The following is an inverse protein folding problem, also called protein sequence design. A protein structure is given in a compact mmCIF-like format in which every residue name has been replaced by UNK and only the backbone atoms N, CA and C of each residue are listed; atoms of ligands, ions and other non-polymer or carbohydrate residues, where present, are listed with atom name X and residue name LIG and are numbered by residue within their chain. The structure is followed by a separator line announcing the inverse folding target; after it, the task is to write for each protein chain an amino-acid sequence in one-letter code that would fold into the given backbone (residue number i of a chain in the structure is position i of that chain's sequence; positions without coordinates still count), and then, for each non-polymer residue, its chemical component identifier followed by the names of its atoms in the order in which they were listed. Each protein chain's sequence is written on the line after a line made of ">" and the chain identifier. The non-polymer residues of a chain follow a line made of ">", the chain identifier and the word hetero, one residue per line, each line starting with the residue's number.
data_IF_440742244405
#
_entry.id   IF_440742244405
#
_cell.length_a   1.000
_cell.length_b   1.000
_cell.length_c   1.000
_cell.angle_alpha   90.00
_cell.angle_beta   90.00
_cell.angle_gamma   90.00
#
_symmetry.space_group_name_H-M   'P 1'
#
loop_
_entity.id
_entity.type
_entity.pdbx_description
1 polymer ?
#
# COMPACT_ATOMS: atom_id res chain seq x y z
N UNK A 1 -30.74 -5.38 -2.15
CA UNK A 1 -30.18 -5.30 -1.16
C UNK A 1 -30.24 -5.65 0.88
N UNK A 2 -30.25 -6.88 0.57
CA UNK A 2 -30.99 -7.67 1.44
C UNK A 2 -31.08 -7.05 2.89
N UNK A 3 -31.77 -7.03 3.97
CA UNK A 3 -31.97 -6.27 5.31
C UNK A 3 -30.88 -7.19 6.29
N UNK A 4 -31.32 -9.06 5.78
CA UNK A 4 -30.47 -9.84 6.26
C UNK A 4 -29.37 -9.89 6.53
N UNK A 5 -28.32 -8.95 6.13
CA UNK A 5 -27.09 -8.63 6.46
C UNK A 5 -26.86 -7.67 7.84
N UNK A 6 -27.55 -6.95 8.07
CA UNK A 6 -27.62 -5.80 9.42
C UNK A 6 -27.31 -6.94 10.51
N UNK A 7 -28.66 -7.75 10.74
CA UNK A 7 -28.76 -8.61 11.83
C UNK A 7 -27.65 -9.27 12.44
N UNK A 8 -26.86 -9.60 11.28
CA UNK A 8 -25.89 -10.75 11.85
C UNK A 8 -24.70 -9.87 12.70
N UNK A 9 -24.11 -8.51 12.11
CA UNK A 9 -23.31 -7.49 12.94
C UNK A 9 -23.73 -7.48 14.41
N UNK A 10 -24.93 -7.16 15.03
CA UNK A 10 -25.28 -7.15 15.51
C UNK A 10 -24.97 -8.12 16.85
N UNK A 11 -24.77 -9.15 17.00
CA UNK A 11 -24.54 -10.35 17.36
C UNK A 11 -23.23 -10.54 18.22
N UNK A 12 -22.41 -10.05 17.09
CA UNK A 12 -20.87 -9.70 17.74
C UNK A 12 -19.99 -9.02 18.62
N UNK A 13 -21.56 -7.42 18.88
CA UNK A 13 -21.01 -6.76 19.70
C UNK A 13 -20.90 -7.73 21.69
N UNK A 14 -21.38 -8.71 21.66
CA UNK A 14 -21.46 -8.97 23.00
C UNK A 14 -20.19 -9.01 23.58
N UNK A 15 -19.80 -8.38 24.67
CA UNK A 15 -18.52 -8.72 25.48
C UNK A 15 -18.59 -9.97 26.35
N UNK A 16 -17.65 -10.97 25.19
CA UNK A 16 -16.97 -11.75 25.83
C UNK A 16 -15.75 -11.57 26.66
N UNK A 17 -16.08 -11.94 28.06
CA UNK A 17 -15.06 -11.53 29.25
C UNK A 17 -14.00 -12.74 28.69
N UNK A 18 -13.08 -12.47 27.77
CA UNK A 18 -12.16 -13.60 27.48
C UNK A 18 -10.47 -12.69 28.27
N UNK A 19 -10.27 -13.95 29.10
CA UNK A 19 -9.11 -13.49 30.07
C UNK A 19 -8.69 -12.62 29.70
N UNK A 20 -6.67 -11.88 30.06
CA UNK A 20 -6.37 -11.14 30.16
C UNK A 20 -5.18 -11.28 28.55
N UNK A 21 -5.32 -12.79 27.97
CA UNK A 21 -4.65 -12.89 27.43
C UNK A 21 -5.23 -13.11 25.58
N UNK A 22 -6.83 -12.71 25.80
CA UNK A 22 -6.74 -12.67 23.98
C UNK A 22 -7.45 -10.76 23.95
N UNK A 23 -7.16 -10.08 22.76
CA UNK A 23 -7.73 -8.95 23.04
C UNK A 23 -7.79 -8.84 21.19
N UNK A 24 -9.19 -8.34 21.26
CA UNK A 24 -9.95 -7.98 19.59
C UNK A 24 -10.30 -6.45 19.52
N UNK A 25 -9.93 -6.27 17.97
CA UNK A 25 -10.52 -4.57 17.77
C UNK A 25 -11.19 -4.99 16.15
N UNK A 26 -11.79 -4.01 15.60
CA UNK A 26 -12.53 -4.25 14.58
C UNK A 26 -13.06 -3.07 14.25
N UNK A 27 -13.34 -2.64 12.90
CA UNK A 27 -14.21 -1.50 12.02
C UNK A 27 -15.18 -1.97 11.45
N UNK A 28 -15.88 -1.15 11.03
CA UNK A 28 -16.76 -1.12 9.92
C UNK A 28 -16.62 0.09 9.22
N UNK A 29 -16.32 0.23 8.03
CA UNK A 29 -15.68 1.48 7.26
C UNK A 29 -16.76 1.37 5.94
N UNK A 30 -16.99 2.38 5.52
CA UNK A 30 -18.17 2.81 4.14
C UNK A 30 -17.52 4.01 3.62
N UNK A 31 -16.56 3.76 2.60
CA UNK A 31 -16.35 4.98 1.91
C UNK A 31 -16.91 4.90 0.77
N UNK A 32 -17.21 6.49 0.09
CA UNK A 32 -17.96 6.51 -0.76
C UNK A 32 -17.25 7.66 -2.05
N UNK A 33 -17.34 7.91 -2.76
CA UNK A 33 -16.25 8.65 -3.82
C UNK A 33 -17.23 9.31 -4.90
N UNK A 34 -17.78 10.45 -5.31
CA UNK A 34 -18.20 11.14 -6.62
C UNK A 34 -17.20 11.66 -7.55
N UNK A 35 -17.29 11.10 -8.73
CA UNK A 35 -16.56 11.94 -9.50
C UNK A 35 -17.24 12.34 -10.22
N UNK A 36 -16.82 13.90 -10.61
CA UNK A 36 -17.60 14.53 -11.79
C UNK A 36 -17.43 14.30 -12.93
N UNK A 37 -16.36 13.49 -13.40
CA UNK A 37 -16.46 12.95 -14.67
C UNK A 37 -15.83 11.58 -14.88
N UNK A 38 -16.39 11.00 -16.51
CA UNK A 38 -16.18 9.41 -16.57
C UNK A 38 -15.02 9.47 -17.10
N UNK A 39 -14.39 8.20 -16.69
CA UNK A 39 -12.89 7.90 -17.49
C UNK A 39 -13.05 6.81 -18.38
N UNK A 40 -12.16 7.07 -19.39
CA UNK A 40 -12.35 6.07 -20.69
C UNK A 40 -12.54 4.72 -20.59
N UNK A 41 -12.60 4.13 -19.45
CA UNK A 41 -12.79 2.53 -19.37
C UNK A 41 -14.26 2.70 -18.37
N UNK A 42 -14.40 3.65 -17.61
CA UNK A 42 -15.63 3.73 -17.07
C UNK A 42 -16.47 4.51 -16.79
N UNK A 43 -17.82 4.76 -17.10
CA UNK A 43 -19.17 6.01 -17.18
C UNK A 43 -19.41 6.05 -15.64
N UNK A 44 -18.83 5.34 -14.94
CA UNK A 44 -19.77 5.06 -13.41
C UNK A 44 -19.02 6.71 -12.64
N UNK A 45 -20.37 7.27 -12.04
CA UNK A 45 -19.49 8.75 -11.05
C UNK A 45 -19.72 8.60 -9.89
N UNK A 46 -20.48 7.03 -9.46
CA UNK A 46 -20.57 7.00 -7.94
C UNK A 46 -20.21 5.76 -7.90
N UNK A 47 -18.82 5.41 -6.24
CA UNK A 47 -18.37 4.32 -6.03
C UNK A 47 -18.86 4.09 -4.77
N UNK A 48 -19.17 3.27 -4.13
CA UNK A 48 -19.47 2.96 -2.61
C UNK A 48 -18.61 1.94 -1.85
N UNK A 49 -17.52 1.92 -0.83
CA UNK A 49 -17.02 0.53 -0.69
C UNK A 49 -17.59 0.37 0.98
N UNK A 50 -17.57 -1.29 1.11
CA UNK A 50 -17.90 -1.35 2.50
C UNK A 50 -16.48 -2.47 2.98
N UNK A 51 -16.29 -1.78 4.17
CA UNK A 51 -15.10 -2.88 5.09
C UNK A 51 -15.46 -3.07 6.10
N UNK A 52 -15.64 -4.55 6.50
CA UNK A 52 -15.74 -4.57 8.19
C UNK A 52 -14.40 -5.62 8.11
N UNK A 53 -13.18 -4.89 8.88
CA UNK A 53 -12.12 -5.97 9.44
C UNK A 53 -12.20 -6.10 10.60
N UNK A 54 -11.74 -7.33 11.11
CA UNK A 54 -12.14 -8.20 12.84
C UNK A 54 -10.54 -8.57 12.89
N UNK A 55 -9.73 -8.18 14.09
CA UNK A 55 -8.78 -8.18 14.24
C UNK A 55 -8.62 -9.18 15.76
N UNK A 56 -7.57 -10.04 15.08
CA UNK A 56 -8.00 -10.99 17.18
C UNK A 56 -6.25 -11.24 17.65
N UNK A 57 -5.91 -10.87 18.68
CA UNK A 57 -4.66 -11.51 19.07
C UNK A 57 -4.69 -12.14 20.40
N UNK A 58 -3.88 -13.31 20.30
CA UNK A 58 -3.68 -14.08 21.49
C UNK A 58 -2.68 -14.40 22.28
N UNK A 59 -2.29 -13.96 23.62
CA UNK A 59 -1.56 -14.53 24.28
C UNK A 59 -1.06 -15.74 24.85
N UNK A 60 -0.64 -17.09 23.78
CA UNK A 60 -0.36 -18.29 24.35
C UNK A 60 0.38 -18.56 25.88
N UNK A 61 1.72 -17.71 25.84
CA UNK A 61 2.23 -17.40 26.89
C UNK A 61 2.99 -15.67 27.26
N UNK A 62 3.75 -15.83 27.79
CA UNK A 62 4.38 -14.37 28.02
C UNK A 62 5.76 -14.47 26.54
N UNK A 63 5.83 -15.40 26.10
CA UNK A 63 7.06 -15.38 24.41
C UNK A 63 6.23 -15.49 23.50
N UNK A 64 5.05 -15.96 23.10
CA UNK A 64 4.33 -16.85 22.24
C UNK A 64 3.19 -16.12 21.64
N UNK A 65 2.41 -15.64 20.96
CA UNK A 65 1.42 -14.93 20.37
C UNK A 65 0.75 -15.09 19.16
N UNK A 66 -0.51 -15.45 19.05
CA UNK A 66 -1.05 -15.64 17.64
C UNK A 66 -1.65 -14.49 17.13
N UNK A 67 -1.90 -14.01 16.00
CA UNK A 67 -1.93 -12.98 15.34
C UNK A 67 -3.27 -13.15 14.23
N UNK A 68 -4.13 -13.25 14.55
CA UNK A 68 -5.63 -13.33 13.30
C UNK A 68 -6.31 -11.85 12.62
N UNK A 69 -6.61 -11.96 11.35
CA UNK A 69 -7.34 -10.54 10.99
C UNK A 69 -8.01 -11.18 9.94
N UNK A 70 -9.22 -11.17 9.22
CA UNK A 70 -10.11 -10.90 8.38
C UNK A 70 -11.00 -10.36 8.13
N UNK A 71 -10.72 -9.68 6.60
CA UNK A 71 -11.36 -8.22 5.97
C UNK A 71 -12.93 -8.95 5.30
N UNK A 72 -13.82 -8.39 5.44
CA UNK A 72 -14.89 -8.39 4.80
C UNK A 72 -15.23 -7.35 4.10
N UNK A 73 -15.42 -7.80 2.32
CA UNK A 73 -15.37 -6.49 1.90
C UNK A 73 -16.95 -6.34 0.62
N UNK A 74 -17.08 -5.19 0.37
CA UNK A 74 -18.21 -5.31 -0.82
C UNK A 74 -18.35 -4.06 -1.41
N UNK A 75 -18.55 -4.00 -2.71
CA UNK A 75 -18.71 -2.77 -3.12
C UNK A 75 -19.57 -2.55 -4.42
N UNK A 76 -20.02 -1.12 -4.73
CA UNK A 76 -21.50 -0.99 -5.91
C UNK A 76 -20.29 -0.98 -7.49
N UNK A 77 -19.52 -1.37 -7.27
CA UNK A 77 -18.12 -1.00 -8.62
C UNK A 77 -17.51 -2.07 -9.01
N UNK A 78 -17.91 -3.55 -8.57
CA UNK A 78 -17.09 -4.81 -9.29
C UNK A 78 -15.71 -4.93 -8.96
N UNK A 79 -15.11 -4.20 -7.88
CA UNK A 79 -13.85 -4.17 -7.47
C UNK A 79 -13.87 -5.44 -6.64
N UNK A 80 -14.47 -6.19 -5.75
CA UNK A 80 -14.58 -6.86 -5.03
C UNK A 80 -15.31 -8.13 -5.85
N UNK A 81 -14.33 -9.23 -6.06
CA UNK A 81 -15.20 -10.66 -6.20
C UNK A 81 -16.10 -11.03 -5.32
N UNK A 82 -17.10 -11.94 -5.67
CA UNK A 82 -17.99 -12.19 -5.24
C UNK A 82 -17.80 -13.97 -4.48
N UNK A 83 -16.55 -14.28 -4.20
CA UNK A 83 -16.14 -15.46 -4.22
C UNK A 83 -15.83 -15.26 -2.85
N UNK A 84 -15.43 -16.34 -2.15
CA UNK A 84 -15.15 -16.51 -0.70
C UNK A 84 -13.69 -17.07 -0.70
N UNK A 85 -12.62 -16.60 -0.18
CA UNK A 85 -11.14 -17.54 -0.66
C UNK A 85 -10.51 -16.88 0.10
N UNK A 86 -9.63 -18.13 0.49
CA UNK A 86 -8.80 -17.88 1.73
C UNK A 86 -7.76 -18.25 0.90
N UNK A 87 -6.69 -17.50 0.19
CA UNK A 87 -5.46 -17.64 -0.39
C UNK A 87 -4.50 -17.45 0.64
N UNK A 88 -3.21 -18.31 0.79
CA UNK A 88 -1.70 -17.70 1.10
C UNK A 88 -1.25 -16.13 0.46
N UNK A 89 -1.11 -16.32 -0.70
CA UNK A 89 -0.66 -15.81 -1.99
C UNK A 89 -1.24 -14.26 -2.41
N UNK A 90 -2.54 -14.38 -2.41
CA UNK A 90 -3.48 -13.19 -2.23
C UNK A 90 -3.20 -12.92 -3.97
N UNK A 91 -3.16 -13.94 -4.72
CA UNK A 91 -3.18 -13.60 -6.50
C UNK A 91 -4.21 -13.22 -7.17
N UNK A 92 -5.52 -13.01 -6.60
CA UNK A 92 -6.77 -12.42 -7.37
C UNK A 92 -6.64 -11.37 -7.55
N UNK A 93 -7.20 -10.60 -8.72
CA UNK A 93 -6.98 -9.39 -9.35
C UNK A 93 -8.31 -8.37 -8.99
N UNK A 94 -8.93 -9.21 -8.34
CA UNK A 94 -10.83 -8.23 -7.73
C UNK A 94 -9.94 -8.35 -5.85
N UNK A 95 -9.83 -7.73 -5.37
CA UNK A 95 -10.68 -8.03 -3.95
C UNK A 95 -11.38 -9.47 -3.16
N UNK A 96 -10.84 -10.10 -2.63
CA UNK A 96 -11.79 -10.92 -2.18
C UNK A 96 -12.63 -10.62 -1.44
N UNK A 97 -14.67 -11.07 -1.17
CA UNK A 97 -15.55 -10.52 -0.71
C UNK A 97 -14.86 -10.90 0.76
N UNK A 98 -14.44 -12.14 1.11
CA UNK A 98 -13.67 -12.60 2.62
C UNK A 98 -12.45 -12.92 2.15
N UNK A 99 -11.00 -12.13 3.01
CA UNK A 99 -9.81 -12.48 3.20
C UNK A 99 -9.32 -12.47 4.26
N UNK A 100 -8.04 -13.65 4.27
CA UNK A 100 -7.52 -13.51 5.30
C UNK A 100 -6.63 -12.33 5.56
N UNK A 101 -6.49 -11.44 6.43
CA UNK A 101 -5.50 -10.02 5.83
C UNK A 101 -4.70 -10.82 6.75
N UNK A 102 -4.10 -11.35 7.98
CA UNK A 102 -2.93 -11.80 8.80
C UNK A 102 -3.35 -12.89 9.41
N UNK A 103 -2.20 -13.65 9.31
CA UNK A 103 -2.34 -15.07 10.13
C UNK A 103 -1.03 -15.13 10.62
N UNK A 104 -0.51 -14.78 11.44
CA UNK A 104 1.03 -15.57 12.05
C UNK A 104 0.86 -15.76 13.31
N UNK A 105 2.01 -16.46 13.77
CA UNK A 105 2.32 -16.45 15.43
C UNK A 105 3.58 -15.90 15.39
N UNK A 106 4.13 -14.76 16.57
CA UNK A 106 5.43 -14.25 17.04
C UNK A 106 5.79 -15.19 18.26
N UNK A 107 7.05 -15.18 18.51
CA UNK A 107 7.92 -15.80 19.33
C UNK A 107 8.85 -14.05 19.72
N UNK A 108 8.77 -14.49 21.17
CA UNK A 108 10.02 -13.46 21.30
C UNK A 108 10.49 -14.01 22.64
N UNK A 109 11.98 -13.57 22.56
CA UNK A 109 12.62 -13.99 24.03
C UNK A 109 13.91 -13.37 23.99
N UNK A 110 14.13 -12.53 24.98
CA UNK A 110 15.11 -11.44 24.80
C UNK A 110 15.45 -11.17 23.95
N UNK A 111 16.71 -11.56 22.76
CA UNK A 111 17.36 -10.19 21.55
C UNK A 111 15.94 -10.67 20.43
N UNK A 112 15.62 -12.20 20.36
CA UNK A 112 15.17 -12.47 19.52
C UNK A 112 13.68 -12.34 19.37
N UNK A 113 13.00 -12.11 18.30
CA UNK A 113 12.15 -12.26 18.06
C UNK A 113 11.81 -13.05 16.51
N UNK A 114 11.15 -13.82 16.35
CA UNK A 114 10.59 -14.34 15.38
C UNK A 114 9.26 -14.41 15.02
N UNK A 115 8.69 -14.27 13.75
CA UNK A 115 7.25 -13.88 13.30
C UNK A 115 7.19 -15.24 11.98
N UNK A 116 5.80 -15.82 12.06
CA UNK A 116 5.76 -16.74 10.66
C UNK A 116 4.60 -16.85 10.60
N UNK A 117 3.78 -16.97 9.40
CA UNK A 117 2.81 -16.77 8.73
C UNK A 117 2.51 -15.59 7.66
N UNK A 118 0.98 -15.49 7.77
CA UNK A 118 0.68 -14.69 6.67
C UNK A 118 0.51 -12.90 7.24
N UNK A 119 1.85 -12.05 6.88
CA UNK A 119 2.06 -11.07 7.97
C UNK A 119 2.88 -9.54 7.04
N UNK A 120 2.08 -8.15 7.84
CA UNK A 120 2.95 -7.29 7.19
C UNK A 120 4.48 -7.07 7.75
N UNK A 121 5.24 -7.09 6.18
CA UNK A 121 6.63 -6.30 6.80
C UNK A 121 6.79 -5.25 5.84
N UNK A 122 7.05 -3.99 6.76
CA UNK A 122 7.35 -2.62 6.16
C UNK A 122 9.11 -2.52 6.12
N UNK A 123 9.84 -1.71 5.12
CA UNK A 123 10.62 -1.38 5.61
C UNK A 123 10.60 0.46 5.13
N UNK A 124 11.65 0.87 5.49
CA UNK A 124 11.75 2.49 4.90
C UNK A 124 11.38 3.60 6.35
N UNK A 125 11.67 4.41 6.29
CA UNK A 125 11.82 5.99 7.19
C UNK A 125 10.54 6.84 6.76
N UNK A 126 10.85 7.20 5.37
CA UNK A 126 10.14 7.84 4.50
C UNK A 126 8.68 7.50 4.99
N UNK A 127 7.83 8.69 4.76
CA UNK A 127 5.96 8.71 4.92
C UNK A 127 5.73 8.91 3.74
N UNK A 128 5.95 9.09 2.34
CA UNK A 128 5.57 9.43 1.19
C UNK A 128 6.01 8.61 0.45
N UNK A 129 6.80 8.00 0.15
CA UNK A 129 7.60 7.04 -0.63
C UNK A 129 8.24 6.53 -0.01
N UNK A 130 8.67 5.08 -0.20
CA UNK A 130 9.70 4.33 0.20
C UNK A 130 9.96 2.96 -0.11
N UNK A 131 11.57 3.61 -0.80
CA UNK A 131 12.22 2.96 -1.94
C UNK A 131 12.37 1.47 -1.64
N UNK A 132 12.57 1.59 0.23
CA UNK A 132 13.38 0.15 0.50
C UNK A 132 12.03 -0.57 1.00
N UNK A 133 10.87 -0.22 1.00
CA UNK A 133 9.55 -1.01 1.41
C UNK A 133 9.47 -2.33 0.13
N UNK A 134 10.49 -3.44 0.18
CA UNK A 134 9.93 -4.54 -1.35
C UNK A 134 9.12 -5.65 -1.05
N UNK A 135 9.34 -5.87 0.51
CA UNK A 135 7.79 -7.00 1.09
C UNK A 135 6.61 -6.19 0.99
N UNK A 136 6.09 -5.09 0.80
CA UNK A 136 4.63 -4.47 0.66
C UNK A 136 4.57 -4.81 -0.35
N UNK A 137 3.45 -5.97 -0.84
CA UNK A 137 2.56 -5.30 -2.14
C UNK A 137 1.36 -4.37 -1.97
N UNK A 138 0.84 -3.87 -2.92
CA UNK A 138 -0.08 -2.93 -2.61
C UNK A 138 -1.37 -3.05 -3.88
N UNK A 139 -2.49 -2.68 -3.22
CA UNK A 139 -3.36 -2.80 -3.45
C UNK A 139 -3.97 -1.90 -4.36
N UNK A 140 -3.81 -1.60 -6.00
CA UNK A 140 -3.98 -0.36 -6.63
C UNK A 140 -5.16 -0.50 -7.46
N UNK A 141 -5.89 -0.78 -6.79
CA UNK A 141 -7.37 -0.74 -7.63
C UNK A 141 -8.27 0.49 -7.76
N UNK A 142 -7.36 1.20 -6.68
CA UNK A 142 -7.92 2.80 -6.68
C UNK A 142 -6.11 3.40 -6.03
N UNK A 143 -5.32 4.33 -7.49
CA UNK A 143 -4.23 4.05 -7.34
C UNK A 143 -3.27 5.54 -6.30
N UNK A 144 -4.22 6.51 -5.78
CA UNK A 144 -4.44 7.57 -4.89
C UNK A 144 -4.95 7.28 -3.25
N UNK A 145 -5.69 5.85 -3.17
CA UNK A 145 -5.52 5.29 -2.03
C UNK A 145 -5.81 3.64 -2.35
N UNK A 146 -4.29 3.32 -1.64
CA UNK A 146 -3.88 2.04 -1.69
C UNK A 146 -3.78 1.48 -0.61
N UNK A 147 -4.07 0.05 -0.34
CA UNK A 147 -3.46 -0.71 0.96
C UNK A 147 -2.73 -1.82 0.51
N UNK A 148 -1.79 -2.03 1.77
CA UNK A 148 -0.92 -2.93 2.11
C UNK A 148 -1.53 -4.35 1.84
N UNK A 149 -0.91 -5.31 0.79
CA UNK A 149 -0.98 -7.01 1.04
C UNK A 149 -0.43 -7.81 2.07
N UNK A 150 -0.65 -8.47 2.59
CA UNK A 150 0.21 -9.15 3.72
C UNK A 150 1.21 -9.93 3.09
N UNK A 151 2.12 -10.81 3.47
CA UNK A 151 3.01 -11.73 2.47
C UNK A 151 3.47 -12.64 3.70
N UNK A 152 3.19 -14.02 2.85
CA UNK A 152 3.66 -15.20 3.48
C UNK A 152 5.05 -15.30 3.93
N UNK A 153 5.16 -15.83 5.15
CA UNK A 153 6.61 -15.91 5.83
C UNK A 153 7.38 -15.95 6.85
N UNK A 154 8.66 -15.92 6.85
CA UNK A 154 8.68 -15.55 7.99
C UNK A 154 9.74 -14.64 8.27
N UNK A 155 9.92 -13.99 9.62
CA UNK A 155 10.86 -12.85 9.73
C UNK A 155 11.36 -12.92 10.87
N UNK A 156 12.97 -12.78 11.26
CA UNK A 156 13.68 -13.15 12.28
C UNK A 156 14.08 -11.70 12.47
N UNK A 157 13.89 -11.31 13.92
CA UNK A 157 15.11 -10.27 14.30
C UNK A 157 15.95 -10.38 15.47
N UNK A 158 17.02 -10.09 15.82
CA UNK A 158 17.91 -10.38 16.68
C UNK A 158 18.82 -8.93 16.90
N UNK A 159 18.65 -9.05 18.06
CA UNK A 159 19.48 -7.51 18.55
C UNK A 159 18.98 -7.17 19.88
N UNK A 160 19.43 -6.04 20.28
CA UNK A 160 19.16 -4.89 21.28
C UNK A 160 19.59 -3.33 21.64
N UNK A 161 18.49 -2.67 21.96
CA UNK A 161 18.87 -0.89 22.24
C UNK A 161 19.40 -0.85 21.14
N UNK A 162 20.38 -0.84 20.44
CA UNK A 162 20.86 0.47 19.31
C UNK A 162 20.86 -0.34 17.91
N UNK A 163 20.92 -1.97 17.84
CA UNK A 163 21.82 -2.40 16.97
C UNK A 163 20.51 -3.74 17.10
N UNK A 164 19.98 -3.92 15.38
CA UNK A 164 19.05 -4.71 15.39
C UNK A 164 19.27 -5.52 13.54
N UNK A 165 19.66 -6.66 13.41
CA UNK A 165 19.42 -7.36 12.66
C UNK A 165 18.21 -8.25 12.34
N UNK A 166 17.49 -8.38 10.81
CA UNK A 166 16.18 -8.63 10.69
C UNK A 166 16.75 -9.60 9.32
N UNK A 167 16.43 -10.61 9.26
CA UNK A 167 16.23 -11.51 8.35
C UNK A 167 14.36 -11.99 7.57
N UNK A 168 14.59 -11.86 5.83
CA UNK A 168 13.33 -12.08 5.93
C UNK A 168 13.33 -12.93 5.02
N UNK A 169 12.32 -14.15 4.75
CA UNK A 169 11.95 -15.25 3.78
C UNK A 169 11.16 -15.17 3.72
N UNK A 170 10.39 -15.18 2.07
CA UNK A 170 9.05 -15.27 1.98
C UNK A 170 9.23 -16.51 0.50
N UNK A 171 8.28 -17.93 1.32
CA UNK A 171 8.13 -18.75 -0.12
C UNK A 171 6.94 -18.66 -0.91
N UNK A 172 6.02 -17.30 -0.64
CA UNK A 172 4.82 -17.81 -1.63
C UNK A 172 5.00 -16.06 -2.12
N UNK A 173 4.90 -15.90 -3.27
CA UNK A 173 4.99 -14.46 -3.59
C UNK A 173 3.52 -14.00 -3.94
N UNK A 174 3.45 -12.98 -3.79
CA UNK A 174 2.13 -12.22 -3.38
C UNK A 174 2.04 -10.80 -4.11
N UNK A 175 1.65 -10.99 -5.35
CA UNK A 175 1.80 -9.68 -6.31
C UNK A 175 0.80 -8.71 -5.66
N UNK A 176 1.32 -7.09 -6.61
CA UNK A 176 0.11 -5.99 -6.29
C UNK A 176 -0.81 -6.44 -6.82
N UNK A 177 -1.91 -5.65 -7.11
CA UNK A 177 -3.41 -5.52 -7.65
C UNK A 177 -3.04 -4.36 -8.47
N UNK A 178 -2.88 -4.50 -9.75
CA UNK A 178 -2.84 -3.26 -10.61
C UNK A 178 -4.56 -2.72 -10.85
N UNK A 179 -4.62 -1.43 -11.17
CA UNK A 179 -6.32 -1.69 -12.19
C UNK A 179 -6.97 -2.56 -12.88
N UNK A 180 -8.30 -2.47 -12.90
CA UNK A 180 -9.18 -3.57 -13.96
C UNK A 180 -9.21 -2.99 -14.80
N UNK A 181 -9.22 -4.12 -16.27
CA UNK A 181 -9.39 -2.80 -17.18
C UNK A 181 -10.61 -2.35 -17.68
N UNK A 182 -11.50 -2.53 -16.97
CA UNK A 182 -12.78 -1.87 -17.26
C UNK A 182 -12.94 -1.22 -15.57
N UNK A 183 -12.00 -0.65 -15.53
CA UNK A 183 -12.32 0.31 -14.16
C UNK A 183 -11.79 1.44 -14.58
N UNK A 184 -11.91 2.60 -13.96
CA UNK A 184 -11.46 4.22 -13.71
C UNK A 184 -10.02 4.59 -13.53
N UNK A 185 -9.67 3.37 -12.88
CA UNK A 185 -7.51 3.48 -12.68
C UNK A 185 -7.09 2.89 -13.62
N UNK A 186 -7.24 1.93 -14.59
CA UNK A 186 -6.57 1.66 -15.83
C UNK A 186 -6.48 2.92 -16.74
N UNK A 187 -5.02 2.90 -17.59
CA UNK A 187 -4.66 3.99 -18.43
C UNK A 187 -4.53 2.96 -19.85
N UNK A 188 -5.58 2.89 -20.73
CA UNK A 188 -4.83 2.24 -21.82
C UNK A 188 -4.14 2.85 -22.80
N UNK A 189 -3.28 2.81 -23.84
CA UNK A 189 -3.12 3.09 -25.00
C UNK A 189 -5.07 3.51 -25.84
N UNK A 190 -4.70 4.77 -26.33
CA UNK A 190 -5.87 5.33 -26.91
C UNK A 190 -5.94 3.84 -28.63
N UNK A 191 -7.11 3.62 -28.32
CA UNK A 191 -7.91 2.51 -29.62
C UNK A 191 -7.12 1.23 -29.61
N UNK A 192 -6.17 0.70 -28.51
CA UNK A 192 -6.08 -0.87 -28.02
C UNK A 192 -7.21 -1.35 -27.45
N UNK A 193 -7.54 -2.59 -27.58
CA UNK A 193 -8.38 -3.33 -26.63
C UNK A 193 -7.06 -4.55 -26.08
N UNK A 194 -7.50 -4.76 -25.10
CA UNK A 194 -6.49 -5.45 -24.61
C UNK A 194 -7.51 -6.80 -23.98
N UNK A 195 -7.28 -8.17 -23.90
CA UNK A 195 -7.52 -9.12 -23.19
C UNK A 195 -6.59 -8.98 -22.21
N UNK A 196 -7.37 -9.43 -20.79
CA UNK A 196 -6.79 -10.25 -19.96
C UNK A 196 -6.09 -11.56 -20.17
N UNK A 197 -4.59 -11.80 -20.24
CA UNK A 197 -4.47 -13.20 -21.01
C UNK A 197 -3.63 -13.50 -19.68
N UNK A 198 -3.89 -13.16 -18.06
CA UNK A 198 -3.70 -13.86 -17.34
C UNK A 198 -2.34 -13.58 -16.51
N UNK A 199 -1.89 -13.99 -15.46
CA UNK A 199 -0.59 -13.57 -15.19
C UNK A 199 0.41 -15.05 -14.98
N UNK A 200 1.65 -15.12 -15.01
CA UNK A 200 2.60 -16.24 -15.04
C UNK A 200 3.26 -15.40 -13.65
N UNK A 201 3.45 -16.21 -12.21
CA UNK A 201 3.93 -16.06 -11.00
C UNK A 201 5.23 -16.74 -11.21
N UNK A 202 6.33 -15.95 -10.28
CA UNK A 202 7.62 -16.66 -10.10
C UNK A 202 7.53 -17.33 -9.06
N UNK A 203 8.31 -18.70 -9.25
CA UNK A 203 8.51 -19.74 -8.42
C UNK A 203 9.87 -19.33 -7.76
N UNK A 204 10.23 -19.84 -6.73
CA UNK A 204 11.27 -19.78 -5.83
C UNK A 204 10.57 -18.84 -4.60
N UNK A 205 11.50 -18.51 -3.65
CA UNK A 205 11.71 -18.02 -2.40
C UNK A 205 12.18 -16.58 -2.84
N UNK A 206 11.83 -15.55 -2.16
CA UNK A 206 12.29 -14.01 -1.86
C UNK A 206 13.25 -14.22 -0.20
N UNK A 207 14.24 -13.27 -0.17
CA UNK A 207 15.17 -13.00 0.47
C UNK A 207 15.08 -11.31 1.37
N UNK A 208 15.31 -11.30 2.37
CA UNK A 208 15.96 -10.10 2.63
C UNK A 208 16.35 -9.84 3.86
N UNK A 209 17.60 -8.69 4.27
CA UNK A 209 18.47 -8.62 5.46
C UNK A 209 18.18 -7.42 5.35
N UNK A 210 18.17 -6.52 6.63
CA UNK A 210 18.05 -5.47 7.47
C UNK A 210 18.99 -4.82 8.40
N UNK A 211 19.81 -4.33 7.94
CA UNK A 211 20.69 -3.85 9.70
C UNK A 211 19.92 -2.51 9.90
N UNK A 212 19.31 -2.61 11.09
CA UNK A 212 18.98 -0.76 12.17
C UNK A 212 19.94 -0.67 12.83
N UNK A 213 20.32 0.61 12.90
CA UNK A 213 20.81 1.37 14.21
C UNK A 213 19.92 2.74 14.63
N UNK A 214 19.33 2.79 15.83
CA UNK A 214 18.78 3.69 16.39
C UNK A 214 20.11 3.93 17.36
N UNK A 215 20.37 5.40 17.35
CA UNK A 215 21.16 6.60 17.90
C UNK A 215 20.47 7.70 18.43
N UNK A 216 20.99 8.63 19.51
CA UNK A 216 20.10 10.03 19.68
C UNK A 216 20.56 10.46 19.00
N UNK A 217 21.37 10.70 18.13
CA UNK A 217 22.02 11.61 16.77
C UNK A 217 21.13 11.76 15.78
N UNK A 218 20.72 10.54 15.12
CA UNK A 218 20.49 9.47 13.88
C UNK A 218 20.35 8.57 13.78
N UNK A 219 19.10 7.77 13.49
CA UNK A 219 18.64 6.64 13.24
C UNK A 219 19.22 6.25 11.35
N UNK A 220 19.86 5.08 11.13
CA UNK A 220 19.96 4.74 10.01
C UNK A 220 19.71 3.00 9.86
N UNK A 221 19.55 2.85 8.46
CA UNK A 221 19.57 1.65 8.18
C UNK A 221 20.35 0.92 6.60
N UNK A 222 21.08 -0.25 6.31
CA UNK A 222 21.09 -0.54 5.45
C UNK A 222 20.17 -1.69 4.72
N UNK A 223 19.81 -2.37 3.63
CA UNK A 223 19.00 -3.55 3.68
C UNK A 223 19.21 -3.78 2.00
N UNK A 224 19.16 -5.21 1.88
CA UNK A 224 18.90 -5.98 0.85
C UNK A 224 18.30 -7.03 0.52
N UNK A 225 17.53 -6.90 -0.75
CA UNK A 225 16.35 -7.58 -1.55
C UNK A 225 16.72 -8.40 -2.49
N UNK A 226 16.79 -9.86 -2.53
CA UNK A 226 16.30 -10.33 -3.70
C UNK A 226 15.28 -11.41 -3.47
N UNK A 227 14.61 -10.96 -4.64
CA UNK A 227 13.28 -11.05 -5.06
C UNK A 227 12.57 -11.15 -6.44
N UNK A 228 11.42 -10.58 -6.61
CA UNK A 228 10.65 -10.40 -7.61
C UNK A 228 9.73 -8.79 -7.25
N UNK A 229 9.75 -7.80 -8.36
CA UNK A 229 8.98 -6.80 -8.41
C UNK A 229 7.73 -7.42 -8.09
N UNK A 230 6.95 -7.51 -7.31
CA UNK A 230 5.13 -7.28 -6.56
C UNK A 230 4.57 -6.33 -7.84
N UNK A 231 4.84 -5.58 -9.02
CA UNK A 231 4.24 -5.17 -9.90
C UNK A 231 4.37 -5.97 -10.94
N UNK A 232 3.59 -5.99 -12.26
CA UNK A 232 3.62 -6.51 -13.01
C UNK A 232 4.49 -5.90 -14.00
N UNK A 233 5.56 -6.47 -15.09
CA UNK A 233 5.31 -6.28 -16.89
C UNK A 233 4.37 -6.57 -17.37
N UNK A 234 4.07 -6.34 -18.43
CA UNK A 234 3.06 -6.66 -19.64
C UNK A 234 4.11 -6.96 -20.48
N UNK A 235 3.11 -8.66 -21.38
CA UNK A 235 3.77 -9.17 -22.76
C UNK A 235 2.51 -9.54 -23.33
N UNK A 236 2.66 -9.23 -25.01
CA UNK A 236 1.58 -9.85 -25.61
C UNK A 236 1.70 -11.16 -25.92
N UNK A 237 0.81 -12.04 -26.07
CA UNK A 237 1.06 -13.67 -25.58
C UNK A 237 0.98 -13.32 -27.55
N UNK A 238 1.86 -14.72 -28.04
CA UNK A 238 1.61 -15.03 -29.30
C UNK A 238 -0.13 -15.17 -30.11
N UNK A 239 -0.36 -14.66 -30.89
CA UNK A 239 -1.87 -14.89 -31.12
C UNK A 239 -2.33 -14.37 -32.40
N UNK A 240 -2.99 -14.93 -33.49
CA UNK A 240 -3.43 -14.90 -34.57
C UNK A 240 -4.58 -13.81 -34.56
N UNK A 241 -5.17 -13.50 -33.62
CA UNK A 241 -6.33 -12.89 -33.36
C UNK A 241 -6.01 -10.92 -33.27
N UNK A 242 -7.21 -10.57 -33.72
CA UNK A 242 -6.59 -9.05 -33.76
C UNK A 242 -6.64 -8.54 -32.24
N UNK A 243 -7.23 -8.74 -31.79
CA UNK A 243 -6.73 -8.45 -30.17
C UNK A 243 -6.12 -9.18 -29.34
N UNK A 244 -4.32 -9.14 -29.14
CA UNK A 244 -3.69 -10.45 -28.69
C UNK A 244 -3.94 -10.14 -26.79
N UNK A 245 -4.27 -11.18 -26.44
CA UNK A 245 -4.06 -11.36 -25.07
C UNK A 245 -2.87 -10.32 -24.18
N UNK A 246 -2.79 -9.97 -23.27
CA UNK A 246 -1.90 -9.33 -22.52
C UNK A 246 -1.18 -9.83 -21.29
N UNK A 247 -0.45 -10.95 -21.17
CA UNK A 247 -0.19 -11.64 -19.85
C UNK A 247 0.58 -10.54 -18.93
N UNK A 248 0.39 -10.75 -17.86
CA UNK A 248 1.45 -10.14 -16.32
C UNK A 248 2.57 -11.55 -16.26
N UNK A 249 3.50 -10.47 -16.24
CA UNK A 249 4.72 -11.58 -15.37
C UNK A 249 5.45 -10.43 -14.52
N UNK A 250 5.95 -10.88 -13.63
CA UNK A 250 7.05 -10.57 -12.58
C UNK A 250 8.23 -10.68 -12.69
N UNK A 251 9.19 -9.35 -12.66
CA UNK A 251 10.71 -9.74 -13.40
C UNK A 251 11.25 -10.00 -11.78
N UNK A 252 12.55 -10.49 -12.08
CA UNK A 252 13.05 -10.64 -10.82
C UNK A 252 13.65 -9.37 -10.55
N UNK A 253 14.22 -9.01 -9.30
CA UNK A 253 14.27 -7.91 -8.93
C UNK A 253 15.48 -7.73 -7.41
N UNK A 254 16.49 -7.15 -7.72
CA UNK A 254 17.36 -6.88 -6.27
C UNK A 254 17.62 -5.62 -5.85
N UNK A 255 17.23 -5.48 -4.90
CA UNK A 255 17.51 -4.07 -4.11
C UNK A 255 18.75 -4.19 -3.17
N UNK A 256 19.28 -2.99 -3.18
CA UNK A 256 20.59 -2.41 -2.26
C UNK A 256 19.82 -0.93 -2.01
N UNK A 257 19.84 -0.88 -1.02
CA UNK A 257 19.16 0.07 -0.18
C UNK A 257 19.51 1.17 1.45
N UNK A 258 18.82 1.36 1.83
CA UNK A 258 19.07 2.61 2.95
C UNK A 258 18.81 3.98 3.53
N UNK A 259 18.40 3.70 4.41
CA UNK A 259 17.35 5.29 5.41
C UNK A 259 18.19 5.68 6.25
N UNK A 260 17.90 7.14 6.43
CA UNK A 260 18.40 7.67 7.47
C UNK A 260 17.74 8.69 8.04
N UNK A 261 17.26 8.62 9.57
CA UNK A 261 16.58 10.01 10.03
C UNK A 261 17.40 10.56 11.23
N UNK A 262 17.31 12.56 10.62
CA UNK A 262 18.42 12.82 12.09
C UNK A 262 17.83 13.93 12.49
N UNK A 263 16.85 13.83 13.61
CA UNK A 263 16.45 13.88 14.65
C UNK A 263 17.23 15.90 14.71
N UNK A 264 16.72 16.99 14.12
CA UNK A 264 17.73 18.12 15.04
C UNK A 264 16.15 19.02 15.71
N UNK A 265 16.50 20.07 16.75
CA UNK A 265 15.60 20.32 17.39
C UNK A 265 14.42 21.56 16.82
N UNK A 266 14.23 21.56 15.42
CA UNK A 266 12.93 22.19 14.88
C UNK A 266 12.64 21.69 13.80
N UNK A 267 13.37 20.60 13.08
CA UNK A 267 13.27 19.95 11.97
C UNK A 267 13.62 18.15 12.25
N UNK A 268 12.98 17.29 11.40
CA UNK A 268 13.55 15.64 11.09
C UNK A 268 13.56 15.50 9.82
N UNK A 269 15.34 15.24 9.28
CA UNK A 269 15.51 15.23 7.69
C UNK A 269 15.27 13.83 7.98
N UNK A 270 14.49 13.44 6.89
CA UNK A 270 14.91 11.72 6.88
C UNK A 270 15.45 11.57 5.37
N UNK A 271 15.97 10.75 4.83
CA UNK A 271 16.87 10.00 3.84
C UNK A 271 16.31 8.76 3.28
N UNK A 272 15.96 8.33 2.13
CA UNK A 272 15.50 6.67 1.72
C UNK A 272 16.31 6.86 0.53
N UNK A 273 17.08 5.34 0.27
CA UNK A 273 17.64 5.65 -1.01
C UNK A 273 17.48 3.75 -1.84
N UNK A 274 17.38 3.45 -2.89
CA UNK A 274 17.68 2.36 -2.97
C UNK A 274 17.60 1.89 -4.75
N UNK A 275 18.76 1.07 -4.52
CA UNK A 275 19.33 1.02 -5.96
C UNK A 275 18.99 -0.14 -6.43
N UNK A 276 18.16 -0.32 -7.68
CA UNK A 276 17.31 -1.76 -7.93
C UNK A 276 18.18 -2.69 -9.47
N UNK A 277 18.70 -3.36 -9.60
CA UNK A 277 18.84 -3.97 -10.39
C UNK A 277 18.14 -5.77 -11.03
N UNK A 278 18.37 -5.80 -12.09
CA UNK A 278 17.47 -6.93 -12.94
C UNK A 278 18.11 -7.97 -13.73
N UNK A 279 18.07 -9.57 -13.52
CA UNK A 279 18.48 -10.03 -14.54
C UNK A 279 17.18 -10.64 -15.61
N UNK A 280 16.10 -9.64 -15.35
CA UNK A 280 15.12 -10.16 -16.81
C UNK A 280 15.06 -8.61 -17.50
N UNK A 281 15.86 -9.11 -18.58
CA UNK A 281 16.05 -8.21 -20.19
C UNK A 281 15.13 -7.47 -20.31
N UNK A 282 14.10 -7.08 -19.36
CA UNK A 282 12.59 -6.10 -19.91
C UNK A 282 12.32 -4.75 -18.62
N UNK A 283 13.53 -5.42 -17.89
CA UNK A 283 12.85 -4.40 -16.52
C UNK A 283 14.07 -3.32 -16.79
N UNK A 284 13.75 -2.35 -16.38
CA UNK A 284 14.69 -1.17 -15.98
C UNK A 284 15.65 -0.94 -15.23
N UNK A 285 16.81 -0.97 -14.87
CA UNK A 285 18.06 -1.18 -13.47
C UNK A 285 17.92 0.58 -13.08
N UNK A 286 17.99 1.07 -11.98
CA UNK A 286 17.51 2.38 -11.74
C UNK A 286 18.07 2.69 -10.02
N UNK A 287 18.14 3.91 -9.73
CA UNK A 287 18.37 4.29 -8.36
C UNK A 287 16.89 4.84 -8.27
N UNK A 288 16.00 5.10 -7.13
CA UNK A 288 15.09 5.55 -6.75
C UNK A 288 15.23 5.99 -5.17
N UNK A 289 15.33 7.61 -5.13
CA UNK A 289 15.64 8.01 -3.75
C UNK A 289 14.31 9.15 -3.16
N UNK A 290 14.10 9.62 -2.12
CA UNK A 290 13.68 10.23 -1.47
C UNK A 290 14.29 11.27 -0.35
N UNK A 291 14.08 13.08 0.18
CA UNK A 291 14.77 13.32 0.49
C UNK A 291 13.37 14.13 1.18
N UNK A 292 13.66 14.34 2.69
CA UNK A 292 11.79 14.88 3.49
C UNK A 292 12.53 15.58 4.72
N UNK A 293 12.03 16.46 5.04
CA UNK A 293 11.85 17.41 6.21
C UNK A 293 10.71 16.97 6.92
N UNK A 294 10.39 16.89 7.88
CA UNK A 294 9.25 16.97 8.63
C UNK A 294 9.32 17.99 9.99
N UNK A 295 8.81 18.23 10.03
CA UNK A 295 8.21 19.52 11.14
C UNK A 295 7.14 19.72 11.47
N UNK A 296 6.86 19.64 13.50
CA UNK A 296 5.77 20.29 14.27
C UNK A 296 6.34 21.24 14.72
N UNK A 297 4.75 22.56 14.31
CA UNK A 297 5.37 23.37 15.16
C UNK A 297 3.53 23.67 15.79
N UNK A 298 3.35 23.77 16.75
CA UNK A 298 1.79 23.92 17.51
C UNK A 298 1.10 22.43 17.19
N UNK A 299 -0.08 23.14 16.78
CA UNK A 299 -1.19 22.00 16.07
C UNK A 299 -1.31 21.89 14.60
N UNK A 300 -0.11 22.05 14.44
CA UNK A 300 0.48 21.55 12.56
C UNK A 300 1.27 21.13 12.32
N UNK A 301 1.85 20.37 11.45
CA UNK A 301 2.49 19.01 11.46
C UNK A 301 2.58 18.75 9.47
N UNK A 302 3.63 19.34 9.43
CA UNK A 302 4.45 19.62 7.99
C UNK A 302 5.35 18.27 7.39
N UNK A 303 5.19 17.93 6.32
CA UNK A 303 6.25 17.15 5.92
C UNK A 303 6.12 17.24 3.92
N UNK A 304 7.96 17.62 3.89
CA UNK A 304 8.06 18.20 2.55
C UNK A 304 8.91 17.43 1.84
N UNK A 305 9.10 17.07 0.79
CA UNK A 305 10.13 16.98 0.30
C UNK A 305 10.37 16.35 -1.09
N UNK A 306 11.61 15.92 -1.58
CA UNK A 306 11.91 15.61 -3.06
C UNK A 306 12.18 13.91 -3.29
N UNK A 307 11.09 13.50 -4.37
CA UNK A 307 11.49 12.20 -4.63
C UNK A 307 12.48 11.75 -6.04
N UNK A 308 13.46 11.47 -6.28
CA UNK A 308 13.96 11.51 -7.64
C UNK A 308 14.49 9.99 -7.79
N UNK A 309 14.64 10.19 -8.94
CA UNK A 309 14.57 8.77 -10.04
C UNK A 309 16.31 9.15 -11.19
N UNK A 310 17.04 7.97 -11.14
CA UNK A 310 18.25 8.14 -11.83
C UNK A 310 18.21 6.39 -12.86
N UNK A 311 17.62 6.73 -13.87
CA UNK A 311 17.30 5.28 -14.97
C UNK A 311 19.44 5.11 -15.06
N UNK A 312 19.86 4.29 -14.37
CA UNK A 312 21.09 3.78 -15.29
C UNK A 312 20.95 2.65 -16.56
N UNK A 313 19.77 2.01 -16.51
CA UNK A 313 20.36 0.89 -17.53
C UNK A 313 18.29 0.90 -18.07
N UNK A 314 18.08 1.99 -19.19
CA UNK A 314 16.71 1.12 -20.08
C UNK A 314 16.54 0.88 -20.79
N UNK A 315 15.59 -0.35 -20.51
CA UNK A 315 15.21 -1.25 -21.42
C UNK A 315 13.87 -1.30 -21.92
N UNK A 316 13.31 0.00 -21.31
CA UNK A 316 11.80 0.07 -22.08
C UNK A 316 10.99 -0.57 -22.58
N UNK A 317 10.08 -1.43 -21.30
CA UNK A 317 8.74 -2.26 -21.65
C UNK A 317 7.46 -1.74 -20.98
N UNK A 318 6.33 -1.99 -21.55
CA UNK A 318 4.85 -1.86 -21.13
C UNK A 318 5.27 -2.52 -19.90
N UNK A 319 4.92 -1.45 -18.81
CA UNK A 319 4.79 -1.68 -17.61
C UNK A 319 3.49 -0.40 -16.39
N UNK A 320 3.21 -1.35 -15.49
CA UNK A 320 2.48 -0.58 -14.20
C UNK A 320 3.59 -0.34 -13.30
N UNK A 321 4.05 1.19 -13.20
CA UNK A 321 5.36 0.99 -12.33
C UNK A 321 4.66 2.26 -11.34
N UNK A 322 3.46 2.33 -10.12
CA UNK A 322 3.21 3.65 -9.55
C UNK A 322 4.14 3.86 -8.92
N UNK A 323 5.03 2.97 -8.32
CA UNK A 323 6.21 3.43 -7.28
C UNK A 323 7.55 4.17 -7.69
N UNK A 324 7.42 3.95 -8.96
CA UNK A 324 7.99 4.81 -9.93
C UNK A 324 7.25 6.52 -10.81
N UNK A 325 6.08 6.12 -10.48
CA UNK A 325 5.29 7.02 -11.12
C UNK A 325 5.30 8.81 -10.08
N UNK A 326 5.80 8.84 -9.02
CA UNK A 326 5.74 10.01 -7.83
C UNK A 326 7.69 10.10 -7.97
N UNK A 327 8.38 9.63 -8.68
CA UNK A 327 9.32 10.12 -9.34
C UNK A 327 9.97 11.35 -9.80
N UNK A 328 10.63 12.25 -9.28
CA UNK A 328 10.84 13.61 -9.93
C UNK A 328 9.61 14.29 -9.76
N UNK A 329 9.41 14.54 -8.26
CA UNK A 329 8.22 15.41 -7.60
C UNK A 329 8.72 16.04 -6.80
N UNK A 330 7.89 16.82 -6.12
CA UNK A 330 8.31 17.29 -5.00
C UNK A 330 6.87 17.07 -4.30
N UNK A 331 6.94 16.47 -2.98
CA UNK A 331 5.78 15.78 -2.27
C UNK A 331 5.22 16.77 -1.14
N UNK A 332 4.40 16.82 -0.76
CA UNK A 332 4.08 17.79 0.33
C UNK A 332 3.03 17.20 1.08
N UNK A 333 3.06 17.62 2.41
CA UNK A 333 1.63 16.96 3.27
C UNK A 333 1.61 18.27 4.58
N UNK A 334 0.46 18.96 4.95
CA UNK A 334 0.15 19.43 5.70
C UNK A 334 -0.73 19.20 7.08
N UNK A 335 -0.94 18.65 7.79
CA UNK A 335 -1.62 18.25 9.04
C UNK A 335 -1.72 19.51 10.16
N UNK A 336 -3.30 19.74 10.63
CA UNK A 336 -3.70 20.77 11.17
C UNK A 336 -4.65 20.18 12.50
N UNK A 337 -4.18 19.59 13.76
CA UNK A 337 -5.55 19.28 14.65
C UNK A 337 -6.05 20.73 15.13
N UNK A 338 -7.64 20.82 14.97
CA UNK A 338 -8.13 21.65 15.05
C UNK A 338 -8.49 21.79 17.18
N UNK A 339 -8.61 20.50 17.22
CA UNK A 339 -9.02 19.82 18.52
C UNK A 339 -8.91 18.29 18.74
N UNK A 340 -9.01 17.81 19.71
CA UNK A 340 -8.77 16.63 19.86
C UNK A 340 -9.89 15.41 18.98
N UNK A 341 -10.98 16.19 18.66
CA UNK A 341 -11.52 15.36 17.39
C UNK A 341 -11.69 15.59 16.10
N UNK A 342 -11.38 16.71 15.42
CA UNK A 342 -11.52 17.47 14.44
C UNK A 342 -10.02 17.60 13.75
N UNK A 343 -9.99 17.08 12.54
CA UNK A 343 -8.33 17.84 11.81
C UNK A 343 -8.54 17.67 10.57
N UNK A 344 -7.30 18.20 9.71
CA UNK A 344 -7.40 18.87 8.45
C UNK A 344 -6.03 18.17 8.01
N UNK A 345 -6.03 17.57 6.93
CA UNK A 345 -4.67 17.64 6.20
C UNK A 345 -4.99 17.81 4.51
N UNK A 346 -3.94 18.32 4.27
CA UNK A 346 -3.35 18.40 3.19
C UNK A 346 -2.22 17.58 2.31
N UNK A 347 -2.60 17.11 1.59
CA UNK A 347 -1.27 15.68 0.87
C UNK A 347 -1.04 16.58 -0.62
N UNK A 348 -0.20 17.04 -1.18
CA UNK A 348 0.01 17.25 -2.74
C UNK A 348 1.55 16.59 -3.47
N UNK A 349 1.58 15.86 -4.79
CA UNK A 349 2.53 16.00 -5.65
C UNK A 349 2.50 16.93 -6.56
N UNK A 350 3.69 17.23 -7.14
CA UNK A 350 3.65 18.66 -8.24
C UNK A 350 5.16 17.67 -9.08
N UNK A 351 5.16 16.95 -10.13
CA UNK A 351 5.84 16.79 -11.52
C UNK A 351 6.71 17.50 -11.56
N UNK A 352 8.07 17.88 -11.11
CA UNK A 352 9.25 18.86 -11.58
C UNK A 352 8.89 19.53 -12.67
N UNK A 353 8.53 18.50 -13.77
CA UNK A 353 8.37 18.77 -15.22
C UNK A 353 6.92 19.86 -15.69
N UNK A 354 6.06 19.85 -13.74
CA UNK A 354 4.90 20.89 -14.44
C UNK A 354 4.10 20.00 -15.21
N UNK A 355 4.33 18.84 -15.86
CA UNK A 355 2.94 18.46 -16.76
C UNK A 355 1.79 17.61 -15.48
N UNK A 356 2.33 17.69 -14.04
CA UNK A 356 1.27 16.78 -13.69
C UNK A 356 1.14 16.89 -12.40
N UNK A 357 0.04 17.25 -11.16
CA UNK A 357 -0.42 17.70 -10.27
C UNK A 357 -1.34 16.53 -9.60
N UNK A 358 -1.28 16.28 -8.66
CA UNK A 358 -2.17 15.74 -7.39
C UNK A 358 -2.07 16.86 -5.86
N UNK A 359 -3.36 16.86 -5.66
CA UNK A 359 -3.97 17.34 -4.28
C UNK A 359 -4.99 16.81 -3.55
N UNK A 360 -4.71 16.44 -2.26
CA UNK A 360 -6.18 15.95 -1.61
C UNK A 360 -6.62 16.52 -0.32
N UNK A 361 -7.67 17.43 -0.30
CA UNK A 361 -7.66 18.32 1.32
C UNK A 361 -9.16 17.01 1.69
N UNK A 362 -8.63 16.91 3.09
CA UNK A 362 -9.58 16.12 4.09
C UNK A 362 -9.52 16.59 5.56
N UNK A 363 -11.22 16.61 6.23
CA UNK A 363 -11.18 17.13 7.11
C UNK A 363 -11.75 15.88 7.94
N UNK A 364 -11.62 15.59 8.72
CA UNK A 364 -11.99 14.18 9.81
C UNK A 364 -12.58 14.72 11.08
N UNK A 365 -13.86 14.24 11.44
CA UNK A 365 -13.96 14.42 12.83
C UNK A 365 -14.84 13.17 13.64
N UNK A 366 -13.97 12.92 14.95
CA UNK A 366 -14.60 11.75 15.54
C UNK A 366 -15.79 12.38 16.22
N UNK A 367 -17.28 11.89 16.21
CA UNK A 367 -18.26 11.47 16.74
C UNK A 367 -18.41 10.51 17.70
N UNK A 368 -18.15 10.70 19.38
CA UNK A 368 -18.14 10.01 20.52
C UNK A 368 -16.97 9.22 20.27
N UNK A 369 -17.01 8.26 20.73
CA UNK A 369 -16.00 6.65 20.93
C UNK A 369 -16.00 5.75 20.24
N UNK A 370 -16.27 6.07 19.31
CA UNK A 370 -16.49 4.94 18.19
C UNK A 370 -16.98 4.91 16.59
N UNK A 371 -17.28 6.46 16.32
CA UNK A 371 -17.75 7.41 14.90
C UNK A 371 -16.63 8.05 14.70
N UNK A 372 -15.85 7.90 13.10
CA UNK A 372 -15.50 8.98 12.43
C UNK A 372 -16.48 9.13 11.16
N UNK A 373 -16.28 10.20 10.86
CA UNK A 373 -16.77 11.14 9.67
C UNK A 373 -15.70 11.58 9.25
N UNK A 374 -15.25 11.74 7.84
CA UNK A 374 -14.26 11.92 6.93
C UNK A 374 -14.98 12.47 6.11
N UNK A 375 -14.67 14.09 5.05
CA UNK A 375 -14.95 14.45 3.92
C UNK A 375 -13.82 15.16 3.10
N UNK A 376 -13.55 14.60 1.97
CA UNK A 376 -12.23 15.05 1.01
C UNK A 376 -12.94 15.25 -0.17
N UNK A 377 -11.77 16.19 -0.70
CA UNK A 377 -11.88 16.57 -2.04
C UNK A 377 -10.33 15.50 -2.75
N UNK A 378 -9.83 14.84 -3.89
CA UNK A 378 -8.79 15.09 -4.30
C UNK A 378 -9.08 15.58 -6.06
N UNK A 379 -8.05 16.50 -6.02
CA UNK A 379 -7.72 16.97 -7.16
C UNK A 379 -6.86 16.23 -8.40
N UNK A 380 -6.86 15.92 -9.15
CA UNK A 380 -5.66 15.57 -10.02
C UNK A 380 -5.56 16.44 -11.40
N UNK A 381 -4.35 16.36 -12.21
CA UNK A 381 -4.34 17.71 -13.31
C UNK A 381 -3.31 17.20 -13.84
N UNK A 382 -3.01 17.58 -15.02
CA UNK A 382 -1.99 17.36 -15.73
C UNK A 382 -2.49 17.01 -17.33
N UNK A 383 -1.04 16.71 -18.10
CA UNK A 383 -1.37 16.21 -19.50
C UNK A 383 -1.48 14.58 -19.50
N UNK A 384 -1.55 13.83 -20.34
CA UNK A 384 -2.16 12.60 -20.34
C UNK A 384 -0.60 11.63 -20.23
N UNK A 385 0.63 12.35 -21.34
CA UNK A 385 1.60 11.88 -20.97
C UNK A 385 2.62 11.72 -19.72
N UNK A 386 1.84 12.32 -18.64
CA UNK A 386 2.38 12.61 -17.42
C UNK A 386 1.72 11.53 -16.38
N UNK A 387 2.52 10.80 -15.68
CA UNK A 387 2.32 9.93 -14.33
C UNK A 387 0.79 10.39 -13.81
N UNK A 388 0.34 11.62 -13.43
CA UNK A 388 -0.64 12.04 -12.36
C UNK A 388 -1.79 12.35 -13.61
N UNK A 389 -0.84 13.05 -14.56
CA UNK A 389 -2.38 13.92 -15.60
C UNK A 389 -2.80 12.95 -16.47
N UNK A 390 -2.35 11.47 -16.59
CA UNK A 390 -2.72 10.59 -17.53
C UNK A 390 -4.23 10.21 -16.14
N UNK A 391 -4.46 10.96 -14.87
CA UNK A 391 -5.70 10.10 -14.11
C UNK A 391 -6.62 11.48 -14.29
N UNK A 392 -6.54 12.69 -14.83
CA UNK A 392 -7.27 13.98 -14.53
C UNK A 392 -8.74 13.72 -14.57
N UNK A 393 -9.24 12.88 -15.23
CA UNK A 393 -10.58 12.29 -14.65
C UNK A 393 -11.08 11.95 -13.89
N UNK A 394 -10.16 11.27 -12.79
CA UNK A 394 -10.53 10.70 -11.65
C UNK A 394 -10.37 11.80 -10.21
N UNK A 395 -10.16 12.75 -10.89
CA UNK A 395 -10.66 14.27 -9.53
C UNK A 395 -11.64 13.74 -8.98
N UNK A 396 -12.29 13.38 -7.64
CA UNK A 396 -13.33 13.10 -6.88
C UNK A 396 -13.37 13.88 -5.25
N UNK A 397 -14.55 13.74 -5.00
CA UNK A 397 -15.06 14.07 -4.03
C UNK A 397 -15.06 12.64 -2.94
N UNK A 398 -14.42 12.68 -1.38
CA UNK A 398 -14.72 11.89 -0.63
C UNK A 398 -15.84 11.91 0.72
N UNK A 399 -16.53 10.34 0.68
CA UNK A 399 -16.72 10.47 2.12
C UNK A 399 -16.61 9.64 3.00
N UNK A 400 -16.34 9.37 3.76
CA UNK A 400 -15.70 8.03 5.14
C UNK A 400 -17.11 8.16 6.34
N UNK A 401 -17.37 7.03 6.84
CA UNK A 401 -17.93 7.02 7.78
C UNK A 401 -17.51 5.76 8.65
N UNK A 402 -17.00 5.73 9.52
CA UNK A 402 -16.05 4.65 10.08
C UNK A 402 -17.09 3.89 11.71
N UNK A 403 -17.05 3.09 12.00
CA UNK A 403 -17.59 2.69 13.07
C UNK A 403 -16.10 1.41 13.63
N UNK A 404 -15.58 2.35 15.02
CA UNK A 404 -14.47 1.12 15.67
C UNK A 404 -15.17 0.20 16.83
N UNK A 405 -14.94 -0.42 17.26
CA UNK A 405 -15.12 -1.35 18.40
C UNK A 405 -13.76 -2.44 18.58
#
# INVERSE_FOLDING_TARGET
>A
MNLRFFAAVSTLAGSCVFGQNFTQRGFLDITSFIYPQSAPSDSGHFVSEALLRYEAFYKFSPKLQFNGGVDFRTDTHREVGREFEFSWADRHTQRPAVAVRRLSATYSDGPLTIEAGKQFIRWGKADILNPTDRFAPQDFLNVVQTDFLAVTGARVTIGKQSDTLELVWIPLFTPSRPPLLKQRWVVLPPGISFFDGGARYPGGSQFGVRWNHTGAAAEYSLSFYDGHNHLPLYETLPNQWFYPPVQRFYPQMRMYGGDIAVPLPKVTIKGEAGYFTSTTKKADEYLLYVIQLERQQGEWTFTGGYAGEAVTERRGFLNFAPDRGLSRSFLGRAGYTIDTNRSLALETAIRQNGKGVYGKFSYTQALGPHWRATAGLALIGGKDSDFLGQYHRNSHILFGLRYSF
#
